data_IF_136666294559
#
_entry.id   IF_136666294559
#
_cell.length_a   1.000
_cell.length_b   1.000
_cell.length_c   1.000
_cell.angle_alpha   90.00
_cell.angle_beta   90.00
_cell.angle_gamma   90.00
#
_symmetry.space_group_name_H-M   'P 1'
#
loop_
_entity.id
_entity.type
_entity.pdbx_description
1 polymer ?
#
# COMPACT_ATOMS: atom_id res chain seq x y z
N UNK A 1 -3.98 54.32 4.29
CA UNK A 1 -4.22 53.91 5.19
C UNK A 1 -5.07 52.08 4.75
N UNK A 2 -5.74 51.55 5.43
CA UNK A 2 -6.27 50.40 5.66
C UNK A 2 -6.53 49.66 3.96
N UNK A 3 -7.56 50.61 2.89
CA UNK A 3 -7.81 50.08 2.07
C UNK A 3 -6.76 49.55 1.04
N UNK A 4 -5.14 50.04 0.98
CA UNK A 4 -4.23 49.95 0.26
C UNK A 4 -3.75 48.85 1.02
N UNK A 5 -3.65 48.26 2.30
CA UNK A 5 -2.66 47.13 3.09
C UNK A 5 -3.98 46.23 2.71
N UNK A 6 -5.10 46.35 2.58
CA UNK A 6 -6.67 44.94 2.59
C UNK A 6 -6.25 44.74 0.76
N UNK A 7 -5.73 45.70 -0.07
CA UNK A 7 -5.13 45.38 -1.63
C UNK A 7 -4.56 44.35 -1.56
N UNK A 8 -3.74 44.94 -0.83
CA UNK A 8 -2.32 44.00 -0.90
C UNK A 8 -2.08 42.69 -0.66
N UNK A 9 -2.99 42.14 0.86
CA UNK A 9 -3.11 41.18 1.15
C UNK A 9 -4.35 40.40 0.41
N UNK A 10 -4.82 40.80 -0.27
CA UNK A 10 -5.64 40.48 -1.18
C UNK A 10 -5.17 39.74 -2.80
N UNK A 11 -3.84 40.25 -2.73
CA UNK A 11 -2.89 40.32 -3.84
C UNK A 11 -2.20 39.29 -4.04
N UNK A 12 -1.84 39.07 -2.67
CA UNK A 12 -0.75 38.26 -2.34
C UNK A 12 -1.22 37.16 -1.94
N UNK A 13 -2.60 37.00 -1.47
CA UNK A 13 -3.46 35.86 -1.30
C UNK A 13 -4.18 34.79 -2.62
N UNK A 14 -4.05 35.97 -3.78
CA UNK A 14 -4.39 35.55 -5.12
C UNK A 14 -3.25 35.14 -5.70
N UNK A 15 -2.06 35.40 -5.34
CA UNK A 15 -0.53 34.87 -5.80
C UNK A 15 -0.40 33.95 -5.46
N UNK A 16 -0.26 33.20 -4.08
CA UNK A 16 -0.17 32.32 -3.78
C UNK A 16 -1.15 30.86 -4.15
N UNK A 17 -2.64 31.28 -4.33
CA UNK A 17 -3.39 30.56 -4.75
C UNK A 17 -3.11 30.01 -6.56
N UNK A 18 -2.26 30.86 -6.83
CA UNK A 18 -2.03 30.53 -8.55
C UNK A 18 -1.15 29.83 -8.62
N UNK A 19 0.02 30.23 -7.25
CA UNK A 19 1.46 29.26 -7.33
C UNK A 19 0.54 27.96 -7.13
N UNK A 20 -0.01 27.51 -5.96
CA UNK A 20 -0.45 26.68 -5.50
C UNK A 20 -1.53 25.63 -6.60
N UNK A 21 -1.91 26.53 -7.25
CA UNK A 21 -3.05 25.85 -8.72
C UNK A 21 -1.56 25.35 -9.33
N UNK A 22 -1.06 25.70 -9.71
CA UNK A 22 0.52 25.61 -11.07
C UNK A 22 0.96 23.91 -10.04
N UNK A 23 1.65 24.31 -9.01
CA UNK A 23 2.76 23.15 -7.79
C UNK A 23 1.67 21.90 -8.00
N UNK A 24 0.23 22.62 -7.61
CA UNK A 24 -0.60 20.93 -7.66
C UNK A 24 -0.39 20.28 -9.09
N UNK A 25 -0.62 21.20 -9.95
CA UNK A 25 -0.94 20.70 -11.54
C UNK A 25 0.56 19.95 -12.12
N UNK A 26 1.46 20.47 -11.41
CA UNK A 26 2.53 19.75 -11.26
C UNK A 26 2.83 18.02 -11.32
N UNK A 27 2.63 18.31 -9.68
CA UNK A 27 2.48 17.27 -9.06
C UNK A 27 1.39 16.44 -9.65
N UNK A 28 0.53 16.60 -9.73
CA UNK A 28 -0.42 15.61 -10.74
C UNK A 28 -0.04 15.08 -12.41
N UNK A 29 1.25 15.67 -12.82
CA UNK A 29 1.84 15.17 -14.15
C UNK A 29 2.53 14.45 -13.75
N UNK A 30 3.43 14.76 -12.40
CA UNK A 30 4.26 13.38 -11.72
C UNK A 30 3.45 12.34 -11.42
N UNK A 31 2.44 12.09 -11.28
CA UNK A 31 1.59 11.38 -10.53
C UNK A 31 1.32 10.75 -9.38
N UNK A 32 1.55 12.37 -8.57
CA UNK A 32 1.33 12.82 -7.15
C UNK A 32 0.07 12.94 -6.72
N UNK A 33 -1.01 12.19 -6.39
CA UNK A 33 -2.03 12.60 -5.74
C UNK A 33 -2.02 13.43 -4.84
N UNK A 34 -3.04 14.58 -4.43
CA UNK A 34 -2.77 15.06 -2.91
C UNK A 34 -3.27 14.37 -1.77
N UNK A 35 -3.41 12.99 -2.22
CA UNK A 35 -3.45 11.75 -1.03
C UNK A 35 -2.39 11.62 -0.65
N UNK A 36 -1.74 11.28 -1.81
CA UNK A 36 -0.04 10.96 -1.93
C UNK A 36 0.77 11.60 -1.05
N UNK A 37 0.80 12.87 -1.78
CA UNK A 37 1.41 14.30 -0.75
C UNK A 37 1.26 14.34 0.52
N UNK A 38 -0.08 14.38 0.28
CA UNK A 38 -0.74 14.24 2.42
C UNK A 38 0.05 13.50 3.10
N UNK A 39 -0.02 12.06 2.80
CA UNK A 39 0.18 10.74 3.06
C UNK A 39 1.71 10.95 3.40
N UNK A 40 2.60 11.45 2.49
CA UNK A 40 4.09 11.36 2.46
C UNK A 40 4.64 12.45 3.90
N UNK A 41 3.85 13.53 3.44
CA UNK A 41 4.30 14.53 4.92
C UNK A 41 3.93 13.96 5.90
N UNK A 42 2.68 13.47 6.23
CA UNK A 42 1.94 12.99 8.02
C UNK A 42 2.07 11.49 8.54
N UNK A 43 2.34 10.56 7.35
CA UNK A 43 2.12 9.38 7.53
C UNK A 43 3.79 8.66 7.53
N UNK A 44 4.82 9.66 7.40
CA UNK A 44 6.32 8.98 7.55
C UNK A 44 6.74 8.46 8.57
N UNK A 45 7.26 7.32 9.13
CA UNK A 45 8.19 7.00 10.05
C UNK A 45 9.32 8.10 10.43
N UNK A 46 9.19 8.70 11.80
CA UNK A 46 10.07 9.94 12.14
C UNK A 46 11.12 8.87 12.81
N UNK A 47 11.74 7.89 12.51
CA UNK A 47 12.99 7.39 13.15
C UNK A 47 13.34 6.70 12.23
N UNK A 48 14.66 6.30 12.62
CA UNK A 48 15.32 4.86 11.85
C UNK A 48 14.93 3.88 11.92
N UNK A 49 15.15 3.43 10.39
CA UNK A 49 15.15 1.66 10.99
C UNK A 49 15.87 0.93 11.62
N UNK A 50 14.99 -0.13 12.77
CA UNK A 50 16.12 -0.91 13.63
C UNK A 50 15.88 -2.04 13.49
N UNK A 51 16.09 -3.35 13.25
CA UNK A 51 16.05 -4.36 13.05
C UNK A 51 15.68 -5.36 14.03
N UNK A 52 15.81 -4.74 15.58
CA UNK A 52 15.31 -5.44 16.55
C UNK A 52 13.69 -5.25 16.58
N UNK A 53 13.38 -4.19 16.37
CA UNK A 53 11.67 -3.73 16.24
C UNK A 53 11.49 -4.44 14.93
N UNK A 54 11.97 -5.01 14.27
CA UNK A 54 11.08 -5.59 13.07
C UNK A 54 9.83 -6.71 13.83
N UNK A 55 8.93 -6.67 13.15
CA UNK A 55 7.81 -7.79 13.24
C UNK A 55 8.68 -9.03 13.33
N UNK A 56 8.03 -9.79 14.19
CA UNK A 56 8.30 -11.52 13.52
C UNK A 56 7.68 -12.19 12.29
N UNK A 57 8.68 -12.79 11.66
CA UNK A 57 8.08 -13.78 11.03
C UNK A 57 7.02 -14.34 10.77
N UNK A 58 6.28 -14.54 10.03
CA UNK A 58 5.21 -15.01 9.98
C UNK A 58 5.32 -16.72 10.23
N UNK A 59 3.87 -17.48 10.58
CA UNK A 59 4.23 -19.06 10.65
C UNK A 59 3.17 -19.60 9.40
N UNK A 60 3.60 -20.10 8.35
CA UNK A 60 3.09 -20.16 7.12
C UNK A 60 2.72 -21.76 7.18
N UNK A 61 2.24 -22.34 8.14
CA UNK A 61 1.87 -23.28 8.81
C UNK A 61 0.67 -23.46 8.81
N UNK A 62 0.38 -21.97 9.13
CA UNK A 62 -1.09 -21.42 9.67
C UNK A 62 -1.69 -20.77 8.36
N UNK A 63 -3.41 -21.03 8.43
CA UNK A 63 -3.81 -20.77 7.20
C UNK A 63 -4.54 -19.02 8.21
N UNK A 64 -4.05 -18.35 8.80
CA UNK A 64 -4.15 -17.09 9.35
C UNK A 64 -2.90 -15.79 8.82
N UNK A 65 -1.92 -16.69 8.65
CA UNK A 65 -0.93 -16.26 7.51
C UNK A 65 -0.74 -16.32 5.88
N UNK A 66 -1.57 -16.07 5.46
CA UNK A 66 -2.42 -16.72 4.02
C UNK A 66 -3.40 -15.71 3.79
N UNK A 67 -3.38 -14.95 3.19
CA UNK A 67 -4.25 -13.79 2.39
C UNK A 67 -5.30 -14.69 1.33
N UNK A 68 -5.00 -15.53 0.60
CA UNK A 68 -5.38 -16.89 -0.41
C UNK A 68 -5.12 -17.82 0.01
N UNK A 69 -5.93 -18.96 0.16
CA UNK A 69 -5.29 -20.38 -0.04
C UNK A 69 -6.78 -20.83 -1.07
N UNK A 70 -6.05 -22.02 -1.74
CA UNK A 70 -7.47 -23.03 -2.09
C UNK A 70 -8.68 -23.57 -1.49
N UNK A 71 -8.54 -23.55 -0.62
CA UNK A 71 -9.54 -24.01 0.84
C UNK A 71 -9.92 -22.92 1.88
N UNK A 72 -9.45 -21.85 1.39
CA UNK A 72 -10.13 -20.71 2.44
C UNK A 72 -11.07 -19.87 1.59
N UNK A 73 -12.34 -19.85 2.11
CA UNK A 73 -12.69 -18.31 1.59
C UNK A 73 -12.40 -17.27 1.70
N UNK A 74 -12.40 -17.10 0.77
CA UNK A 74 -11.46 -15.45 0.57
C UNK A 74 -11.97 -14.38 -0.39
N UNK A 75 -11.10 -13.56 -0.89
CA UNK A 75 -11.70 -12.39 -1.34
C UNK A 75 -10.89 -12.61 -2.55
N UNK A 76 -9.87 -13.80 -3.35
CA UNK A 76 -9.45 -13.78 -4.39
C UNK A 76 -10.49 -15.27 -5.15
N UNK A 77 -11.57 -15.19 -4.39
CA UNK A 77 -12.77 -16.22 -4.82
C UNK A 77 -13.46 -15.64 -5.94
N UNK A 78 -13.55 -13.87 -5.88
CA UNK A 78 -14.43 -13.18 -6.36
C UNK A 78 -14.04 -13.55 -8.18
N UNK A 79 -15.73 -13.88 -8.35
CA UNK A 79 -15.47 -14.28 -9.86
C UNK A 79 -16.69 -13.14 -10.41
N UNK A 80 -15.87 -12.92 -11.85
CA UNK A 80 -17.42 -11.60 -12.63
C UNK A 80 -18.40 -12.07 -12.82
N UNK A 81 -19.06 -11.64 -12.84
CA UNK A 81 -21.08 -11.84 -13.22
C UNK A 81 -21.29 -12.32 -14.34
N UNK A 82 -21.24 -13.62 -14.51
CA UNK A 82 -21.42 -14.55 -15.92
C UNK A 82 -20.54 -15.16 -16.17
N UNK A 83 -19.57 -15.21 -15.33
CA UNK A 83 -18.20 -16.42 -15.23
C UNK A 83 -18.26 -17.38 -14.43
N UNK A 84 -17.20 -18.75 -14.36
CA UNK A 84 -17.52 -19.55 -13.54
C UNK A 84 -15.86 -20.03 -13.24
N UNK A 85 -15.98 -19.73 -11.85
CA UNK A 85 -14.62 -20.03 -11.15
C UNK A 85 -14.31 -21.44 -11.58
N UNK A 86 -12.71 -22.09 -11.07
CA UNK A 86 -12.41 -23.59 -11.64
C UNK A 86 -13.06 -23.74 -10.02
N UNK A 87 -12.71 -25.18 -9.45
CA UNK A 87 -12.20 -25.58 -8.18
C UNK A 87 -10.44 -26.11 -7.72
N UNK A 88 -10.36 -24.97 -7.73
CA UNK A 88 -8.59 -24.73 -7.35
C UNK A 88 -8.45 -26.17 -6.26
N UNK A 89 -8.67 -26.99 -5.63
CA UNK A 89 -8.21 -27.81 -5.07
C UNK A 89 -7.59 -29.09 -6.56
N UNK A 90 -8.52 -29.10 -7.49
CA UNK A 90 -8.34 -30.04 -9.00
C UNK A 90 -7.79 -29.34 -9.84
N UNK A 91 -7.43 -27.88 -9.53
CA UNK A 91 -6.37 -27.17 -10.50
C UNK A 91 -5.19 -27.57 -11.16
N UNK A 92 -4.85 -27.97 -11.97
CA UNK A 92 -3.39 -28.49 -12.70
C UNK A 92 -2.15 -27.19 -12.43
N UNK A 93 -2.50 -26.17 -12.18
CA UNK A 93 -2.03 -24.92 -12.13
C UNK A 93 -1.78 -24.14 -10.31
N UNK A 94 -0.61 -24.21 -10.04
CA UNK A 94 -0.63 -23.06 -9.42
C UNK A 94 0.22 -21.48 -9.55
N UNK A 95 -0.72 -20.34 -8.94
CA UNK A 95 -0.52 -19.20 -8.77
C UNK A 95 -0.63 -18.89 -7.28
N UNK A 96 1.23 -18.79 -7.62
CA UNK A 96 1.58 -17.78 -5.86
C UNK A 96 1.89 -16.33 -6.20
N UNK A 97 0.49 -15.73 -5.64
CA UNK A 97 0.75 -14.24 -5.40
C UNK A 97 1.28 -13.31 -4.50
N UNK A 98 2.05 -12.82 -4.68
CA UNK A 98 2.96 -11.89 -3.79
C UNK A 98 2.23 -10.42 -4.52
N UNK A 99 1.34 -10.11 -3.70
CA UNK A 99 1.04 -8.84 -3.56
C UNK A 99 1.72 -7.53 -3.38
N UNK A 100 1.48 -6.45 -4.06
CA UNK A 100 2.01 -5.14 -3.94
C UNK A 100 1.55 -4.52 -2.60
N UNK A 101 2.79 -3.82 -1.84
CA UNK A 101 2.67 -3.34 -0.26
C UNK A 101 1.56 -2.24 -0.36
N UNK A 102 0.73 -2.81 0.63
CA UNK A 102 -0.77 -2.11 1.51
C UNK A 102 -0.67 -0.99 2.36
N UNK A 103 0.76 -1.22 2.56
CA UNK A 103 1.11 -0.40 4.17
C UNK A 103 1.53 1.05 3.32
N UNK A 104 0.42 1.59 3.40
CA UNK A 104 1.11 3.51 2.45
C UNK A 104 1.14 4.26 3.77
N UNK A 105 0.17 3.54 4.93
CA UNK A 105 0.52 4.98 5.88
C UNK A 105 0.76 4.20 7.47
N UNK A 106 1.71 4.50 8.18
CA UNK A 106 2.05 4.37 9.50
C UNK A 106 3.23 4.58 9.75
N UNK A 107 3.87 4.71 11.12
CA UNK A 107 4.93 5.35 11.58
C UNK A 107 6.01 4.47 11.86
N UNK A 108 5.64 3.13 11.48
CA UNK A 108 6.67 2.09 10.94
C UNK A 108 7.32 1.90 9.62
N UNK A 109 8.88 1.37 9.54
CA UNK A 109 9.34 0.88 8.32
C UNK A 109 8.81 -0.14 7.91
N UNK A 110 7.85 -1.07 8.34
CA UNK A 110 7.08 -2.25 8.19
C UNK A 110 5.74 -2.72 8.95
N UNK A 111 5.42 -2.86 8.04
CA UNK A 111 3.74 -3.31 8.35
C UNK A 111 3.99 -4.16 9.56
N UNK A 112 2.82 -3.39 10.77
CA UNK A 112 2.73 -4.58 12.24
C UNK A 112 2.08 -5.39 12.17
N UNK A 113 1.71 -5.61 11.39
CA UNK A 113 0.93 -6.93 10.93
C UNK A 113 -0.85 -7.00 11.98
N UNK A 114 -1.09 -5.74 12.32
CA UNK A 114 -1.77 -5.95 12.75
C UNK A 114 -3.28 -6.18 12.46
N UNK A 115 -4.06 -7.05 13.15
CA UNK A 115 -5.51 -7.74 12.83
C UNK A 115 -6.40 -6.50 12.48
N UNK A 116 -7.07 -6.41 11.73
CA UNK A 116 -8.46 -4.94 11.13
C UNK A 116 -7.70 -3.96 10.86
N UNK A 117 -6.28 -3.90 10.35
CA UNK A 117 -5.74 -2.61 9.92
C UNK A 117 -6.10 -2.24 8.52
N UNK A 118 -5.80 -1.19 7.88
CA UNK A 118 -6.20 -0.06 6.97
C UNK A 118 -5.29 -1.43 5.68
N UNK A 119 -4.33 -1.68 6.25
CA UNK A 119 -2.80 -2.30 5.61
C UNK A 119 -3.29 -3.68 5.29
N UNK A 120 -4.84 -4.62 5.80
CA UNK A 120 -5.32 -5.81 5.61
C UNK A 120 -6.54 -5.80 4.76
N UNK A 121 -7.21 -4.47 4.71
CA UNK A 121 -8.15 -4.46 4.19
C UNK A 121 -7.70 -4.17 2.85
N UNK A 122 -6.50 -3.15 2.53
CA UNK A 122 -5.89 -2.65 1.20
C UNK A 122 -5.32 -4.45 0.71
N UNK A 123 -4.41 -5.17 1.21
CA UNK A 123 -4.62 -6.96 0.58
C UNK A 123 -5.59 -7.41 0.44
N UNK A 124 -6.86 -7.23 1.23
CA UNK A 124 -7.72 -7.93 0.38
C UNK A 124 -8.76 -7.54 -0.56
N UNK A 125 -8.46 -6.23 -0.94
CA UNK A 125 -8.89 -5.68 -1.95
C UNK A 125 -7.98 -6.03 -3.25
N UNK A 126 -6.52 -6.24 -2.92
CA UNK A 126 -5.85 -6.56 -3.90
C UNK A 126 -5.87 -8.21 -4.29
N UNK A 127 -6.72 -9.18 -3.42
CA UNK A 127 -6.83 -10.08 -3.88
C UNK A 127 -8.24 -10.32 -4.46
N UNK A 128 -9.27 -9.26 -4.34
CA UNK A 128 -10.18 -9.07 -4.75
C UNK A 128 -10.28 -8.75 -6.38
N UNK A 129 -8.91 -7.75 -6.37
CA UNK A 129 -8.99 -7.22 -7.68
C UNK A 129 -7.89 -7.58 -8.65
N UNK A 130 -6.81 -8.47 -8.42
CA UNK A 130 -5.94 -8.84 -9.05
C UNK A 130 -5.78 -10.16 -8.74
N UNK A 131 -5.51 -10.82 -7.41
CA UNK A 131 -5.31 -11.91 -7.19
C UNK A 131 -6.27 -13.11 -8.28
N UNK A 132 -8.01 -12.57 -7.76
CA UNK A 132 -9.21 -13.34 -8.88
C UNK A 132 -9.13 -13.24 -9.73
N UNK A 133 -8.51 -12.46 -10.87
CA UNK A 133 -7.61 -13.13 -11.98
C UNK A 133 -7.67 -14.58 -12.33
N UNK A 134 -6.68 -14.87 -11.73
CA UNK A 134 -6.45 -16.47 -11.91
C UNK A 134 -7.20 -17.32 -11.21
N UNK A 135 -8.69 -16.93 -11.15
CA UNK A 135 -9.72 -18.14 -10.63
C UNK A 135 -10.20 -18.89 -11.26
N UNK A 136 -10.41 -18.63 -13.04
CA UNK A 136 -10.81 -19.35 -14.04
C UNK A 136 -9.68 -20.38 -14.60
N UNK A 137 -8.59 -20.18 -13.71
CA UNK A 137 -7.53 -21.73 -13.89
C UNK A 137 -6.56 -21.93 -13.03
N UNK A 138 -6.59 -21.76 -11.95
CA UNK A 138 -5.48 -21.87 -10.90
C UNK A 138 -5.92 -22.04 -9.65
N UNK A 139 -4.92 -22.48 -8.85
CA UNK A 139 -5.08 -22.75 -7.67
C UNK A 139 -4.32 -21.22 -6.83
N UNK A 140 -5.15 -20.99 -5.95
CA UNK A 140 -4.34 -19.21 -5.79
C UNK A 140 -3.76 -19.29 -4.08
N UNK A 141 -2.40 -19.13 -4.28
CA UNK A 141 -1.71 -19.02 -2.85
C UNK A 141 -1.33 -17.47 -2.54
N UNK A 142 -1.71 -16.96 -1.61
CA UNK A 142 -1.50 -15.47 -1.61
C UNK A 142 -0.93 -15.47 -0.23
N UNK A 143 0.46 -15.44 0.33
CA UNK A 143 0.99 -14.74 1.60
C UNK A 143 0.89 -13.92 2.07
N UNK A 144 0.25 -13.63 3.47
CA UNK A 144 0.75 -12.02 3.78
C UNK A 144 2.27 -12.10 4.34
N UNK A 145 2.66 -10.77 4.24
CA UNK A 145 4.15 -11.08 4.85
C UNK A 145 4.77 -9.56 5.15
N UNK A 146 6.08 -9.29 5.89
CA UNK A 146 6.27 -7.81 6.42
C UNK A 146 6.61 -7.05 5.05
N UNK A 147 5.46 -6.81 4.98
CA UNK A 147 5.39 -5.10 4.01
C UNK A 147 6.29 -4.19 4.73
N UNK A 148 6.95 -3.76 3.59
CA UNK A 148 7.74 -2.55 3.98
C UNK A 148 6.84 -1.13 3.80
N UNK A 149 7.30 -0.49 4.29
CA UNK A 149 6.01 1.05 4.12
C UNK A 149 6.85 1.80 2.80
N UNK A 150 5.40 2.01 2.13
CA UNK A 150 5.75 2.81 0.74
C UNK A 150 6.71 4.13 1.04
N UNK A 151 6.97 4.34 2.11
CA UNK A 151 7.84 5.53 2.62
C UNK A 151 9.63 4.48 2.12
N UNK A 152 9.86 3.66 2.28
CA UNK A 152 10.90 3.17 2.05
C UNK A 152 11.78 3.32 0.48
N UNK A 153 10.63 3.77 -0.50
CA UNK A 153 10.88 3.71 -1.77
C UNK A 153 11.40 5.34 -2.27
N UNK A 154 11.39 6.44 -1.17
CA UNK A 154 11.19 7.74 -1.05
C UNK A 154 12.76 7.97 0.27
N UNK A 155 13.09 7.10 0.72
CA UNK A 155 14.11 7.61 1.67
C UNK A 155 15.87 7.55 1.23
N UNK A 156 15.92 8.91 0.84
CA UNK A 156 17.35 9.08 0.26
C UNK A 156 18.43 8.87 1.06
N UNK A 157 18.23 8.78 2.40
CA UNK A 157 19.20 9.10 3.49
C UNK A 157 19.60 7.39 3.62
N UNK A 158 19.46 6.26 3.43
CA UNK A 158 20.17 5.27 3.83
C UNK A 158 19.67 4.77 4.93
N UNK A 159 19.00 5.84 5.58
CA UNK A 159 18.62 5.17 7.01
C UNK A 159 17.69 4.05 7.26
N UNK A 160 16.90 3.26 5.94
CA UNK A 160 16.62 2.62 5.84
C UNK A 160 17.61 1.77 4.39
N UNK A 161 18.39 1.23 4.60
CA UNK A 161 18.81 0.15 3.55
C UNK A 161 17.85 -0.79 2.87
N UNK A 162 18.01 -0.62 1.50
CA UNK A 162 16.64 -1.33 1.01
C UNK A 162 17.34 -2.80 1.46
N UNK A 163 18.58 -3.11 1.22
CA UNK A 163 18.84 -5.06 1.82
C UNK A 163 18.58 -5.22 3.30
N UNK A 164 18.36 -4.14 4.40
CA UNK A 164 17.51 -4.05 5.45
C UNK A 164 16.48 -5.17 5.79
N UNK A 165 15.53 -4.30 4.62
CA UNK A 165 14.36 -5.04 4.52
C UNK A 165 14.18 -6.09 3.77
N UNK A 166 14.68 -6.61 3.63
CA UNK A 166 15.29 -7.99 2.25
C UNK A 166 15.68 -8.89 3.25
N UNK A 167 16.48 -8.66 4.20
CA UNK A 167 17.49 -9.61 4.88
C UNK A 167 16.83 -10.18 6.02
N UNK A 168 15.30 -10.47 6.45
CA UNK A 168 14.63 -10.90 7.46
C UNK A 168 13.39 -11.43 7.42
#
# INVERSE_FOLDING_TARGET
GMKKTFLILVFFFVVVLVWASLYIKELRHEGLTFAMAYNYFIGRPDHAFNPKNAVQQLDYSKESSWAALPLKEDAADLIPTGEAGVDQLNSEVDVFFVHPTGYLKGHHWTDPLEKDSVTKENTKWMMANQASAFNGCCSIYAPYYRQASIYSYYDTNKSVSYTHLRAH
#
